data_IF_946411214379
#
_entry.id   IF_946411214379
#
_cell.length_a   1.000
_cell.length_b   1.000
_cell.length_c   1.000
_cell.angle_alpha   90.00
_cell.angle_beta   90.00
_cell.angle_gamma   90.00
#
_symmetry.space_group_name_H-M   'P 1'
#
loop_
_entity.id
_entity.type
_entity.pdbx_description
1 polymer ?
#
# COMPACT_ATOMS: atom_id res chain seq x y z
N UNK A 1 11.56 -18.56 -14.39
CA UNK A 1 10.45 -17.69 -14.53
C UNK A 1 10.11 -16.55 -12.94
N UNK A 2 9.67 -15.45 -13.79
CA UNK A 2 9.28 -14.53 -12.93
C UNK A 2 8.22 -14.17 -12.19
N UNK A 3 7.96 -14.07 -11.06
CA UNK A 3 6.92 -13.76 -10.93
C UNK A 3 6.11 -12.98 -10.97
N UNK A 4 4.82 -11.85 -10.76
CA UNK A 4 4.07 -10.64 -10.89
C UNK A 4 4.86 -9.80 -9.87
N UNK A 5 4.99 -8.61 -10.08
CA UNK A 5 5.30 -7.72 -9.33
C UNK A 5 4.11 -7.47 -8.03
N UNK A 6 4.85 -6.80 -7.07
CA UNK A 6 4.05 -6.83 -6.01
C UNK A 6 3.77 -5.29 -6.02
N UNK A 7 2.35 -4.63 -6.13
CA UNK A 7 2.45 -3.17 -5.45
C UNK A 7 2.04 -3.20 -4.09
N UNK A 8 2.84 -2.12 -3.44
CA UNK A 8 2.74 -1.76 -1.70
C UNK A 8 1.64 -0.39 -2.33
N UNK A 9 0.67 -0.28 -1.34
CA UNK A 9 0.01 0.56 -1.44
C UNK A 9 -0.04 1.29 -0.31
N UNK A 10 0.47 2.54 0.59
CA UNK A 10 0.49 3.59 1.20
C UNK A 10 -0.76 4.78 1.69
N UNK A 11 -1.54 3.97 2.11
CA UNK A 11 -2.96 4.33 2.93
C UNK A 11 -2.60 5.49 3.74
N UNK A 12 -3.30 6.21 4.06
CA UNK A 12 -3.53 7.74 5.16
C UNK A 12 -4.64 8.00 5.15
N UNK A 13 -4.96 9.01 6.28
CA UNK A 13 -6.07 10.20 6.73
C UNK A 13 -5.65 10.65 5.55
N UNK A 14 -6.69 11.50 4.46
CA UNK A 14 -6.32 12.78 3.74
C UNK A 14 -6.75 14.06 3.69
N UNK A 15 -7.00 14.01 5.38
CA UNK A 15 -7.36 15.45 5.59
C UNK A 15 -6.16 15.50 5.50
N UNK A 16 -5.96 16.93 5.51
CA UNK A 16 -5.22 17.67 5.68
C UNK A 16 -5.34 18.76 7.02
N UNK A 17 -3.72 19.21 7.41
CA UNK A 17 -4.20 20.19 9.03
C UNK A 17 -4.04 19.32 10.43
N UNK A 18 -2.77 18.59 9.53
CA UNK A 18 -1.77 17.80 10.55
C UNK A 18 -1.93 16.81 11.22
N UNK A 19 -3.19 15.54 10.60
CA UNK A 19 -2.80 14.17 10.88
C UNK A 19 -1.79 13.34 9.34
N UNK A 20 -2.08 13.95 8.20
CA UNK A 20 -1.71 13.66 7.34
C UNK A 20 -0.25 14.05 6.90
N UNK A 21 0.15 15.27 7.87
CA UNK A 21 1.41 15.46 7.27
C UNK A 21 2.52 15.10 8.47
N UNK A 22 1.80 14.79 9.80
CA UNK A 22 2.17 14.11 10.67
C UNK A 22 2.72 12.88 10.72
N UNK A 23 1.91 12.10 9.30
CA UNK A 23 2.03 10.45 9.75
C UNK A 23 2.72 9.82 7.96
N UNK A 24 2.72 11.21 7.14
CA UNK A 24 3.16 10.98 5.84
C UNK A 24 4.53 10.13 5.45
N UNK A 25 5.74 10.49 6.08
CA UNK A 25 6.96 10.25 6.12
C UNK A 25 7.49 8.66 6.54
N UNK A 26 6.14 8.40 7.79
CA UNK A 26 6.66 7.16 8.35
C UNK A 26 5.62 6.23 7.76
N UNK A 27 4.13 6.22 6.92
CA UNK A 27 3.72 5.87 6.15
C UNK A 27 4.71 5.22 4.70
N UNK A 28 5.02 5.61 4.37
CA UNK A 28 6.11 5.91 3.52
C UNK A 28 6.83 5.28 3.46
N UNK A 29 7.41 4.98 5.05
CA UNK A 29 9.00 4.28 5.31
C UNK A 29 8.19 2.70 5.50
N UNK A 30 6.86 3.05 6.28
CA UNK A 30 6.34 1.53 6.70
C UNK A 30 6.70 0.39 4.89
N UNK A 31 5.76 1.48 3.72
CA UNK A 31 5.79 0.83 2.91
C UNK A 31 7.29 0.19 1.86
N UNK A 32 8.14 1.36 2.60
CA UNK A 32 9.71 0.61 2.11
C UNK A 32 10.03 -0.51 2.85
N UNK A 33 9.43 -0.30 4.02
CA UNK A 33 10.11 -1.73 4.85
C UNK A 33 9.32 -2.93 4.53
N UNK A 34 7.98 -2.96 4.06
CA UNK A 34 7.04 -4.21 3.70
C UNK A 34 8.23 -4.48 2.47
N UNK A 35 8.29 -3.62 1.26
CA UNK A 35 9.00 -4.13 -0.28
C UNK A 35 10.43 -4.80 0.23
N UNK A 36 11.16 -4.04 1.57
CA UNK A 36 12.48 -4.80 1.61
C UNK A 36 12.30 -6.11 2.24
N UNK A 37 11.34 -6.09 3.12
CA UNK A 37 10.96 -7.51 4.12
C UNK A 37 10.81 -8.69 2.73
N UNK A 38 9.72 -8.33 1.69
CA UNK A 38 9.13 -9.12 0.49
C UNK A 38 10.66 -9.45 -0.52
N UNK A 39 11.37 -9.01 -0.65
CA UNK A 39 12.67 -8.88 -1.61
C UNK A 39 13.44 -9.56 -0.98
N UNK A 40 13.69 -9.47 0.39
CA UNK A 40 14.85 -10.04 1.57
C UNK A 40 14.25 -11.66 1.34
N UNK A 41 13.01 -11.92 1.62
CA UNK A 41 12.36 -13.34 2.40
C UNK A 41 11.95 -14.00 0.89
N UNK A 42 11.72 -13.29 -0.06
CA UNK A 42 10.80 -14.33 -1.68
C UNK A 42 11.70 -14.05 -2.65
N UNK A 43 11.98 -15.02 -3.23
CA UNK A 43 12.65 -15.20 -5.00
C UNK A 43 11.79 -15.83 -5.82
N UNK A 44 11.96 -15.01 -6.99
CA UNK A 44 11.45 -16.02 -8.13
C UNK A 44 12.31 -17.24 -8.40
N UNK A 45 11.74 -18.06 -9.38
CA UNK A 45 12.30 -19.37 -9.78
C UNK A 45 13.69 -19.52 -9.98
N UNK A 46 14.09 -18.18 -10.78
CA UNK A 46 15.73 -17.90 -10.88
C UNK A 46 16.48 -16.67 -9.94
N UNK A 47 16.04 -17.44 -8.75
CA UNK A 47 16.99 -16.97 -7.75
C UNK A 47 17.01 -14.87 -7.35
N UNK A 48 16.34 -14.46 -8.20
CA UNK A 48 16.34 -13.09 -8.38
C UNK A 48 15.30 -13.19 -7.14
N UNK A 49 15.42 -11.67 -6.59
CA UNK A 49 14.20 -11.03 -5.36
C UNK A 49 12.90 -10.95 -6.05
N UNK A 50 12.18 -11.35 -5.46
CA UNK A 50 10.97 -11.05 -6.08
C UNK A 50 10.77 -9.34 -6.34
N UNK A 51 9.95 -8.46 -7.06
CA UNK A 51 9.74 -6.87 -7.22
C UNK A 51 8.52 -6.37 -6.70
N UNK A 52 9.02 -5.41 -6.00
CA UNK A 52 8.17 -4.98 -5.53
C UNK A 52 8.42 -3.17 -5.84
N UNK A 53 6.65 -2.77 -6.57
CA UNK A 53 6.54 -1.49 -6.99
C UNK A 53 5.81 -0.35 -6.03
N UNK A 54 6.42 0.73 -5.18
CA UNK A 54 5.27 1.39 -4.10
C UNK A 54 4.63 2.57 -5.11
N UNK A 55 3.56 2.65 -4.65
CA UNK A 55 3.08 4.02 -4.98
C UNK A 55 3.55 5.44 -4.61
N UNK A 56 3.56 6.13 -6.02
CA UNK A 56 4.62 7.47 -5.79
C UNK A 56 4.51 8.49 -4.99
N UNK A 57 3.45 8.25 -4.06
CA UNK A 57 2.66 9.09 -2.87
C UNK A 57 2.06 8.17 -2.09
N UNK A 58 1.45 9.13 -0.72
CA UNK A 58 0.60 8.43 0.10
C UNK A 58 -0.73 8.25 -0.36
N UNK A 59 -1.78 7.23 -0.10
CA UNK A 59 -2.63 7.57 -0.95
C UNK A 59 -3.93 7.97 0.53
N UNK A 60 -4.72 9.23 0.04
CA UNK A 60 -5.43 9.57 0.87
C UNK A 60 -6.29 9.68 0.27
N UNK A 61 -6.57 10.24 -0.99
CA UNK A 61 -7.85 10.67 -1.61
C UNK A 61 -7.78 10.08 -3.23
N UNK A 62 -9.04 10.40 -3.57
CA UNK A 62 -9.45 9.34 -5.27
C UNK A 62 -8.27 9.54 -6.11
N UNK A 63 -8.05 10.84 -6.22
CA UNK A 63 -7.25 11.43 -7.26
C UNK A 63 -5.50 10.03 -7.14
N UNK A 64 -5.40 10.22 -5.97
CA UNK A 64 -3.67 9.69 -5.45
C UNK A 64 -3.95 7.83 -5.25
N UNK A 65 -5.31 7.51 -5.32
CA UNK A 65 -5.65 6.19 -5.60
C UNK A 65 -5.83 5.55 -7.08
N UNK A 66 -6.14 6.48 -7.84
CA UNK A 66 -6.73 6.28 -9.07
C UNK A 66 -4.99 6.62 -9.83
N UNK A 67 -4.06 7.27 -9.41
CA UNK A 67 -2.93 7.38 -10.03
C UNK A 67 -1.71 6.21 -9.66
N UNK A 68 -2.11 5.75 -8.43
CA UNK A 68 -1.74 4.34 -7.70
C UNK A 68 -2.19 3.27 -8.99
N UNK A 69 -3.47 2.83 -8.92
CA UNK A 69 -3.71 2.02 -10.33
C UNK A 69 -3.08 2.21 -11.51
N UNK A 70 -3.15 3.48 -12.17
CA UNK A 70 -2.51 3.52 -13.27
C UNK A 70 -1.12 3.54 -13.39
N UNK A 71 -0.15 3.37 -12.34
CA UNK A 71 1.13 3.10 -12.27
C UNK A 71 1.28 1.51 -12.05
N UNK A 72 0.46 0.85 -10.97
CA UNK A 72 0.80 -0.67 -11.12
C UNK A 72 0.36 -1.20 -12.52
N UNK A 73 -0.85 -0.69 -13.05
CA UNK A 73 -0.98 -1.23 -14.43
C UNK A 73 -0.26 -1.04 -15.44
N UNK A 74 0.98 -0.05 -15.82
CA UNK A 74 1.82 0.62 -16.43
C UNK A 74 2.87 -0.29 -16.14
N UNK A 75 3.20 -0.66 -15.07
CA UNK A 75 4.64 -1.63 -14.41
C UNK A 75 4.18 -3.11 -14.48
N UNK A 76 3.37 -3.33 -14.98
CA UNK A 76 3.09 -4.86 -14.49
C UNK A 76 2.97 -5.39 -13.22
N UNK A 77 2.19 -5.42 -12.59
CA UNK A 77 1.54 -5.39 -10.95
C UNK A 77 0.96 -6.52 -11.16
N UNK A 78 1.10 -7.94 -10.73
CA UNK A 78 -0.11 -8.75 -10.19
C UNK A 78 -0.95 -8.67 -9.09
N UNK A 79 -0.38 -7.82 -8.07
CA UNK A 79 -1.11 -8.42 -6.72
C UNK A 79 -0.85 -7.23 -6.15
N UNK A 80 -1.66 -6.82 -5.18
CA UNK A 80 -1.33 -5.72 -4.11
C UNK A 80 -1.04 -5.86 -3.05
N UNK A 81 -0.78 -5.61 -1.79
CA UNK A 81 -0.59 -5.04 -0.46
C UNK A 81 -0.84 -3.63 -0.21
N UNK A 82 -1.63 -3.34 0.35
CA UNK A 82 -2.38 -1.86 1.10
C UNK A 82 -1.56 -2.11 2.58
N UNK A 83 -0.64 -1.05 2.87
CA UNK A 83 -0.19 -1.05 4.04
C UNK A 83 -0.64 0.53 4.58
N UNK A 84 -1.07 0.50 6.20
CA UNK A 84 -1.63 1.49 6.38
C UNK A 84 -1.07 1.92 8.55
N UNK A 85 -0.90 2.93 8.51
CA UNK A 85 -0.43 3.53 10.13
C UNK A 85 -1.85 3.84 10.77
N UNK A 86 -2.69 4.20 9.87
CA UNK A 86 -3.57 5.23 10.54
C UNK A 86 -5.57 4.83 9.86
N UNK A 87 -6.17 5.15 10.69
CA UNK A 87 -7.51 5.01 9.83
C UNK A 87 -7.58 5.86 8.67
N UNK A 88 -8.16 5.51 7.37
CA UNK A 88 -8.54 5.99 6.73
C UNK A 88 -9.63 5.73 6.22
N UNK A 89 -10.14 6.73 4.82
CA UNK A 89 -11.32 6.89 4.40
C UNK A 89 -11.25 5.70 3.49
N UNK A 90 -11.88 4.23 3.44
CA UNK A 90 -12.37 3.34 2.34
C UNK A 90 -12.41 3.63 1.11
N UNK A 91 -13.39 4.45 0.87
CA UNK A 91 -13.87 4.67 -0.27
C UNK A 91 -12.68 6.18 -1.22
N UNK A 92 -12.19 6.33 -0.74
CA UNK A 92 -11.07 7.49 -1.10
C UNK A 92 -9.59 6.69 -1.33
N UNK A 93 -9.59 5.54 -0.53
CA UNK A 93 -8.24 5.16 -0.44
C UNK A 93 -8.48 3.70 -1.37
N UNK A 94 -9.22 3.27 -1.84
CA UNK A 94 -9.83 2.62 -2.61
C UNK A 94 -8.73 1.72 -3.69
N UNK A 95 -8.41 0.30 -3.67
CA UNK A 95 -7.79 -0.67 -4.69
C UNK A 95 -8.54 -0.40 -5.67
N UNK A 96 -8.53 0.19 -6.73
CA UNK A 96 -9.07 0.05 -7.84
C UNK A 96 -9.27 -0.68 -9.05
N UNK A 97 -8.21 -1.76 -8.75
CA UNK A 97 -8.49 -2.65 -10.01
C UNK A 97 -9.05 -3.89 -9.28
N UNK A 98 -10.22 -4.12 -9.92
CA UNK A 98 -10.92 -5.54 -9.00
C UNK A 98 -10.30 -7.07 -9.49
N UNK A 99 -9.08 -7.13 -10.15
CA UNK A 99 -8.27 -8.09 -10.82
C UNK A 99 -7.12 -8.77 -10.25
N UNK A 100 -6.84 -7.23 -9.13
CA UNK A 100 -5.12 -8.26 -8.34
C UNK A 100 -5.88 -8.61 -7.34
N UNK A 101 -5.13 -10.04 -6.71
CA UNK A 101 -5.39 -10.74 -5.49
C UNK A 101 -4.89 -9.25 -4.55
N UNK A 102 -5.24 -8.87 -3.76
CA UNK A 102 -5.20 -7.89 -2.37
C UNK A 102 -4.58 -8.48 -0.90
N UNK A 103 -3.84 -7.84 -0.30
CA UNK A 103 -3.87 -8.05 1.22
C UNK A 103 -3.83 -6.47 1.41
N UNK A 104 -3.83 -6.34 3.17
CA UNK A 104 -4.56 -5.14 3.89
C UNK A 104 -3.03 -5.16 4.87
N UNK A 105 -2.63 -5.01 5.50
CA UNK A 105 -1.38 -4.35 7.10
C UNK A 105 -2.05 -3.18 7.01
N UNK A 106 -2.55 -3.55 8.47
CA UNK A 106 -3.05 -2.58 9.56
C UNK A 106 -2.04 -2.26 10.53
N UNK A 107 -0.98 -1.14 10.68
CA UNK A 107 -0.41 -1.22 11.73
C UNK A 107 -0.93 -0.31 13.00
N UNK A 108 -0.46 -0.67 14.34
CA UNK A 108 -1.24 -0.26 15.49
C UNK A 108 -0.23 0.42 16.25
N UNK A 109 1.37 0.95 16.07
CA UNK A 109 1.98 1.60 16.46
C UNK A 109 1.73 3.48 16.51
N UNK A 110 0.30 4.11 15.99
CA UNK A 110 -0.06 5.49 16.32
C UNK A 110 -1.37 5.47 16.90
N UNK A 111 -1.52 6.57 17.44
CA UNK A 111 -2.30 7.04 18.29
C UNK A 111 -4.15 6.59 17.40
N UNK A 112 -3.98 6.07 16.21
CA UNK A 112 -5.12 5.93 15.35
C UNK A 112 -4.76 5.09 14.39
N UNK A 113 -4.87 3.59 15.30
CA UNK A 113 -4.53 2.48 14.71
C UNK A 113 -5.12 1.84 13.48
N UNK A 114 -4.14 1.18 12.61
CA UNK A 114 -4.73 0.89 11.30
C UNK A 114 -5.60 -0.47 11.27
N UNK A 115 -5.20 -0.99 12.20
CA UNK A 115 -6.10 -1.91 12.60
C UNK A 115 -8.25 -2.02 12.11
N UNK A 116 -8.05 -0.23 12.42
CA UNK A 116 -9.64 -0.24 12.14
C UNK A 116 -10.25 0.05 10.87
N UNK A 117 -8.92 0.51 9.91
CA UNK A 117 -9.29 0.49 8.78
C UNK A 117 -9.31 -0.81 8.07
N UNK A 118 -8.50 -1.70 8.51
CA UNK A 118 -8.59 -3.08 7.86
C UNK A 118 -9.32 -3.96 8.06
N UNK A 119 -10.20 -3.61 9.47
CA UNK A 119 -11.45 -4.13 9.70
C UNK A 119 -12.70 -3.48 8.63
N UNK A 120 -12.49 -2.34 8.64
CA UNK A 120 -13.20 -1.84 7.43
C UNK A 120 -13.62 -1.88 6.37
N UNK A 121 -12.37 -2.00 5.95
CA UNK A 121 -11.79 -2.80 3.74
C UNK A 121 -12.35 -4.28 3.73
N UNK A 122 -12.25 -4.96 4.94
CA UNK A 122 -12.36 -6.48 5.13
C UNK A 122 -13.88 -6.80 5.28
N UNK A 123 -14.88 -6.27 5.72
CA UNK A 123 -15.87 -6.23 5.87
C UNK A 123 -16.74 -6.22 4.98
#
# INVERSE_FOLDING_TARGET
MKYPKIGIRPTIDGRQGGVRESLEDKTMALAQAVANLISTNLKNGDGSPVECIIADSTIGRVAESAACAEKFEREGVGSTITVTSCWCYGSETMDMNPHYPKAVWGFNGTERPGAVYLAAVLA
#
